data_IF_830778431244
#
_entry.id   IF_830778431244
#
_cell.length_a   1.000
_cell.length_b   1.000
_cell.length_c   1.000
_cell.angle_alpha   90.00
_cell.angle_beta   90.00
_cell.angle_gamma   90.00
#
_symmetry.space_group_name_H-M   'P 1'
#
loop_
_entity.id
_entity.type
_entity.pdbx_description
1 polymer ?
#
# COMPACT_ATOMS: atom_id res chain seq x y z
N UNK A 1 10.57 0.23 2.31
CA UNK A 1 9.18 -0.85 2.48
C UNK A 1 8.60 -1.03 3.94
N UNK A 2 9.75 -1.29 4.66
CA UNK A 2 9.79 -1.83 6.27
C UNK A 2 9.42 -0.84 6.93
N UNK A 3 10.19 0.43 6.74
CA UNK A 3 9.46 1.81 7.24
C UNK A 3 8.46 2.32 6.78
N UNK A 4 7.13 2.08 7.37
CA UNK A 4 6.04 2.63 7.28
C UNK A 4 5.91 4.38 6.80
N UNK A 5 6.54 4.88 7.91
CA UNK A 5 6.34 6.24 7.77
C UNK A 5 6.51 7.02 6.50
N UNK A 6 7.18 5.88 5.90
CA UNK A 6 8.07 6.46 4.30
C UNK A 6 6.72 6.00 3.78
N UNK A 7 5.74 5.64 3.57
CA UNK A 7 4.57 5.83 2.88
C UNK A 7 3.77 6.73 1.97
N UNK A 8 4.25 8.01 2.71
CA UNK A 8 3.76 9.48 2.02
C UNK A 8 4.76 9.80 1.32
N UNK A 9 5.94 8.87 0.60
CA UNK A 9 6.45 9.16 -0.55
C UNK A 9 6.24 8.74 -1.94
N UNK A 10 5.75 7.58 -1.48
CA UNK A 10 4.85 6.71 -2.65
C UNK A 10 3.67 6.35 -2.82
N UNK A 11 2.99 6.18 -1.52
CA UNK A 11 1.10 6.08 -1.60
C UNK A 11 0.67 7.52 -2.19
N UNK A 12 -0.07 6.72 -2.96
CA UNK A 12 -1.14 8.17 -4.11
C UNK A 12 -2.05 8.74 -2.60
N UNK A 13 -1.99 10.05 -2.39
CA UNK A 13 -2.97 11.30 -1.81
C UNK A 13 -2.80 10.76 -0.14
N UNK A 14 -1.41 9.98 0.31
CA UNK A 14 -1.06 9.74 1.76
C UNK A 14 -0.13 11.02 2.00
N UNK A 15 -0.97 12.07 2.77
CA UNK A 15 -0.80 13.29 3.13
C UNK A 15 0.02 13.02 5.14
N UNK A 16 -0.07 12.03 5.40
CA UNK A 16 0.09 11.78 6.77
C UNK A 16 0.26 10.50 7.25
N UNK A 17 1.54 9.82 8.09
CA UNK A 17 1.40 8.66 8.42
C UNK A 17 1.99 8.91 9.73
N UNK A 18 1.01 8.48 10.93
CA UNK A 18 1.24 8.62 12.64
C UNK A 18 1.34 7.37 12.89
N UNK A 19 2.13 6.95 14.04
CA UNK A 19 2.26 5.77 14.68
C UNK A 19 1.25 5.60 15.72
N UNK A 20 0.34 4.60 16.00
CA UNK A 20 -0.77 4.44 16.71
C UNK A 20 0.12 3.69 18.03
N UNK A 21 -0.14 4.31 19.43
CA UNK A 21 0.63 3.53 20.54
C UNK A 21 -0.03 2.48 20.67
N UNK A 22 0.90 1.02 20.28
CA UNK A 22 0.49 0.03 20.71
C UNK A 22 0.16 -0.12 22.40
N UNK A 23 -1.02 -0.28 22.89
CA UNK A 23 -1.52 -1.09 24.08
C UNK A 23 -1.33 -2.25 24.57
N UNK A 24 -1.60 -3.00 23.77
CA UNK A 24 -1.51 -4.49 23.97
C UNK A 24 -0.72 -5.34 23.21
N UNK A 25 0.61 -6.15 23.47
CA UNK A 25 1.22 -6.75 22.98
C UNK A 25 1.33 -7.31 21.41
N UNK A 26 0.89 -6.42 20.54
CA UNK A 26 1.25 -7.04 19.38
C UNK A 26 2.10 -6.41 18.95
N UNK A 27 2.56 -7.88 18.39
CA UNK A 27 4.25 -7.91 17.67
C UNK A 27 4.69 -6.80 16.39
N UNK A 28 3.28 -6.39 16.04
CA UNK A 28 3.54 -5.47 14.43
C UNK A 28 2.90 -4.23 14.91
N UNK A 29 3.80 -3.10 14.71
CA UNK A 29 3.19 -1.61 14.54
C UNK A 29 1.85 -1.19 13.77
N UNK A 30 1.04 -0.67 14.09
CA UNK A 30 -0.12 0.30 13.52
C UNK A 30 0.09 1.14 13.13
N UNK A 31 -0.32 1.67 12.38
CA UNK A 31 -0.39 3.17 11.23
C UNK A 31 -1.61 3.64 11.46
N UNK A 32 -1.78 5.16 11.47
CA UNK A 32 -2.94 5.56 10.66
C UNK A 32 -2.53 6.66 9.58
N UNK A 33 -2.87 6.42 8.81
CA UNK A 33 -3.00 6.97 7.39
C UNK A 33 -3.52 8.27 6.94
N UNK A 34 -3.58 9.31 7.05
CA UNK A 34 -4.38 10.35 7.03
C UNK A 34 -4.30 10.24 4.86
N UNK A 35 -5.39 9.75 3.73
CA UNK A 35 -5.65 10.31 2.86
C UNK A 35 -5.82 12.45 2.60
N UNK A 36 -5.51 12.65 1.53
CA UNK A 36 -6.07 14.07 1.22
C UNK A 36 -6.72 14.53 0.09
N UNK A 37 -7.90 13.82 -0.12
CA UNK A 37 -8.73 13.86 -1.58
C UNK A 37 -9.06 15.59 -1.48
N UNK A 38 -8.49 16.59 -2.23
CA UNK A 38 -8.73 17.90 -1.97
C UNK A 38 -9.37 18.21 -0.58
N UNK A 39 -10.35 18.86 -0.56
CA UNK A 39 -10.55 19.72 0.84
C UNK A 39 -10.90 18.38 1.82
N UNK A 40 -11.46 17.28 1.55
CA UNK A 40 -11.89 16.05 2.12
C UNK A 40 -10.20 15.09 2.62
N UNK A 41 -10.72 14.94 4.12
CA UNK A 41 -9.81 13.93 4.77
C UNK A 41 -10.14 12.79 5.17
N UNK A 42 -9.26 11.39 4.46
CA UNK A 42 -10.29 10.08 5.22
C UNK A 42 -9.28 9.55 6.16
N UNK A 43 -9.66 8.82 7.11
CA UNK A 43 -8.48 8.59 7.70
C UNK A 43 -8.31 6.83 7.57
N UNK A 44 -7.38 6.08 7.54
CA UNK A 44 -7.36 4.36 7.59
C UNK A 44 -6.22 4.24 8.37
N UNK A 45 -6.77 2.85 9.18
CA UNK A 45 -5.59 2.12 10.33
C UNK A 45 -4.68 1.57 8.93
N UNK A 46 -3.57 1.39 9.42
CA UNK A 46 -2.62 0.28 8.00
C UNK A 46 -1.67 -0.03 9.33
N UNK A 47 -1.40 -1.53 9.09
CA UNK A 47 -0.74 -2.87 10.36
C UNK A 47 -0.69 -3.67 9.22
N UNK A 48 0.95 -4.31 9.84
CA UNK A 48 1.33 -5.56 9.23
C UNK A 48 0.47 -6.62 10.05
N UNK A 49 0.35 -7.60 8.86
CA UNK A 49 -1.04 -8.99 9.65
C UNK A 49 0.76 -10.28 9.72
N UNK A 50 1.85 -10.16 8.73
CA UNK A 50 2.68 -11.33 8.54
C UNK A 50 3.53 -10.31 7.75
N UNK A 51 4.93 -10.04 8.08
CA UNK A 51 6.13 -10.03 7.71
C UNK A 51 7.40 -11.25 8.01
N UNK A 52 7.51 -11.52 7.05
CA UNK A 52 8.51 -12.28 6.74
C UNK A 52 9.88 -11.15 6.10
N UNK A 53 10.90 -10.72 6.60
CA UNK A 53 12.24 -10.37 5.51
C UNK A 53 12.61 -10.52 4.58
N UNK A 54 12.75 -10.53 3.42
CA UNK A 54 13.52 -10.69 2.57
C UNK A 54 12.47 -11.74 1.62
N UNK A 55 10.89 -12.07 2.00
CA UNK A 55 10.12 -13.07 1.72
C UNK A 55 9.03 -12.06 1.41
N UNK A 56 8.10 -11.94 2.14
CA UNK A 56 6.70 -11.25 1.99
C UNK A 56 6.71 -10.49 2.95
N UNK A 57 5.47 -9.75 2.74
CA UNK A 57 4.81 -8.76 3.76
C UNK A 57 3.29 -8.28 3.56
N UNK A 58 2.55 -8.70 4.26
CA UNK A 58 1.14 -8.44 4.16
C UNK A 58 0.47 -7.28 5.26
N UNK A 59 -0.06 -6.51 4.28
CA UNK A 59 -0.43 -5.10 4.93
C UNK A 59 -1.77 -5.42 4.92
N UNK A 60 -2.53 -4.64 6.04
CA UNK A 60 -4.26 -4.62 5.73
C UNK A 60 -4.57 -2.93 6.15
N UNK A 61 -4.70 -2.43 5.36
CA UNK A 61 -5.77 -0.85 5.38
C UNK A 61 -7.01 -1.23 5.91
N UNK A 62 -7.54 -0.64 7.07
CA UNK A 62 -9.12 -0.63 7.47
C UNK A 62 -9.73 0.78 7.72
N UNK A 63 -10.35 0.99 6.90
CA UNK A 63 -11.10 2.42 6.81
C UNK A 63 -12.74 2.26 7.20
N UNK A 64 -13.49 3.32 7.46
CA UNK A 64 -14.74 2.85 7.52
C UNK A 64 -15.62 2.67 6.08
N UNK A 65 -15.06 2.97 4.95
CA UNK A 65 -15.21 2.95 4.01
C UNK A 65 -14.73 1.47 3.24
N UNK A 66 -13.37 1.31 3.38
CA UNK A 66 -12.78 -0.27 2.67
C UNK A 66 -12.41 -0.53 3.34
N UNK A 67 -11.84 -2.05 3.50
CA UNK A 67 -11.04 -3.18 3.79
C UNK A 67 -10.18 -3.31 3.05
N UNK A 68 -8.98 -3.39 2.87
CA UNK A 68 -7.57 -3.62 2.21
C UNK A 68 -6.72 -4.47 2.39
N UNK A 69 -6.12 -5.43 1.40
CA UNK A 69 -4.96 -6.52 1.97
C UNK A 69 -4.14 -6.12 1.09
N UNK A 70 -3.23 -5.63 1.15
CA UNK A 70 -1.58 -5.69 0.41
C UNK A 70 -0.72 -6.83 0.63
N UNK A 71 -0.31 -7.20 -0.47
CA UNK A 71 0.50 -8.54 -0.56
C UNK A 71 1.86 -8.27 -1.26
N UNK A 72 2.91 -8.01 -0.31
CA UNK A 72 4.21 -8.13 -1.48
C UNK A 72 4.80 -9.39 -1.04
N UNK A 73 5.33 -9.77 -2.20
CA UNK A 73 6.30 -10.61 -2.45
C UNK A 73 7.69 -10.18 -3.12
N UNK A 74 8.97 -10.46 -1.93
CA UNK A 74 10.29 -10.27 -2.82
C UNK A 74 11.08 -12.02 -3.45
N UNK A 75 11.24 -11.25 -4.41
CA UNK A 75 12.35 -12.25 -4.79
C UNK A 75 13.81 -12.09 -5.58
N UNK A 76 14.46 -11.93 -4.61
CA UNK A 76 16.18 -11.32 -4.55
C UNK A 76 16.60 -12.30 -5.60
N UNK A 77 17.37 -11.30 -6.68
CA UNK A 77 17.95 -12.08 -7.90
C UNK A 77 19.23 -11.61 -7.23
N UNK A 78 20.44 -12.03 -8.44
CA UNK A 78 21.56 -11.52 -8.89
C UNK A 78 21.58 -9.93 -9.65
N UNK A 79 20.25 -9.84 -10.67
CA UNK A 79 19.90 -8.83 -11.16
C UNK A 79 19.46 -7.52 -10.32
N UNK A 80 18.84 -7.65 -8.90
CA UNK A 80 18.27 -6.86 -8.16
C UNK A 80 16.70 -7.96 -7.66
N UNK A 81 15.79 -6.90 -6.88
CA UNK A 81 14.83 -7.79 -5.85
C UNK A 81 14.06 -7.29 -7.17
N UNK A 82 13.03 -8.42 -7.58
CA UNK A 82 11.92 -8.15 -7.96
C UNK A 82 10.55 -8.22 -6.92
N UNK A 83 9.27 -7.14 -7.21
CA UNK A 83 8.57 -7.02 -6.20
C UNK A 83 7.20 -7.05 -6.88
N UNK A 84 6.47 -8.00 -6.24
CA UNK A 84 5.22 -8.62 -6.92
C UNK A 84 4.52 -7.83 -5.76
N UNK A 85 3.36 -7.15 -6.38
CA UNK A 85 2.35 -6.95 -5.81
C UNK A 85 1.14 -7.16 -5.71
N UNK A 86 0.11 -7.61 -4.35
CA UNK A 86 -1.13 -8.07 -5.14
C UNK A 86 -2.33 -7.23 -4.24
N UNK A 87 -3.04 -6.78 -4.48
CA UNK A 87 -4.18 -5.95 -3.63
C UNK A 87 -5.76 -6.41 -3.88
N UNK A 88 -6.23 -7.00 -2.73
CA UNK A 88 -7.72 -7.28 -2.14
C UNK A 88 -8.43 -6.53 -1.86
N UNK A 89 -9.26 -5.84 -2.11
CA UNK A 89 -10.14 -4.94 -1.62
C UNK A 89 -11.20 -5.03 -1.50
N UNK A 90 -12.18 -4.49 -0.18
CA UNK A 90 -13.50 -4.64 -0.56
C UNK A 90 -13.84 -3.29 -0.34
N UNK A 91 -15.26 -2.76 -0.56
CA UNK A 91 -15.90 -1.84 -0.02
C UNK A 91 -16.47 -2.47 1.15
N UNK A 92 -17.10 -1.59 2.18
CA UNK A 92 -18.01 -1.79 3.41
C UNK A 92 -19.02 -1.38 2.97
N UNK A 93 -19.40 -0.43 1.84
CA UNK A 93 -20.81 0.00 1.95
C UNK A 93 -21.11 0.03 0.49
N UNK A 94 -21.36 -1.08 -0.32
CA UNK A 94 -21.29 -1.36 -1.54
C UNK A 94 -22.96 -0.43 -1.98
N UNK A 95 -22.31 0.29 -2.64
CA UNK A 95 -23.21 1.52 -3.51
C UNK A 95 -23.07 1.07 -5.31
N UNK A 96 -23.44 0.95 -5.90
CA UNK A 96 -23.34 0.33 -7.37
C UNK A 96 -22.62 1.32 -7.86
N UNK A 97 -22.35 2.70 -8.02
CA UNK A 97 -21.54 3.75 -8.46
C UNK A 97 -20.23 3.94 -7.60
N UNK A 98 -20.24 3.72 -6.40
CA UNK A 98 -18.58 3.46 -5.47
C UNK A 98 -18.10 2.40 -6.47
N UNK A 99 -18.78 1.44 -6.06
CA UNK A 99 -17.98 -0.05 -7.06
C UNK A 99 -17.47 0.37 -7.92
N UNK A 100 -17.93 0.52 -9.09
CA UNK A 100 -17.71 1.57 -10.04
C UNK A 100 -17.03 1.89 -10.43
N UNK A 101 -16.59 3.43 -9.62
CA UNK A 101 -15.68 4.18 -9.48
C UNK A 101 -14.36 3.63 -9.06
N UNK A 102 -14.42 3.19 -7.94
CA UNK A 102 -13.37 2.55 -7.20
C UNK A 102 -12.66 1.25 -8.49
N UNK A 103 -13.34 0.22 -8.56
CA UNK A 103 -12.89 -0.81 -9.72
C UNK A 103 -12.23 0.11 -10.91
N UNK A 104 -12.61 0.94 -11.55
CA UNK A 104 -12.17 1.44 -12.58
C UNK A 104 -10.71 2.72 -12.56
N UNK A 105 -10.69 2.80 -11.43
CA UNK A 105 -9.68 3.81 -10.80
C UNK A 105 -8.30 2.93 -9.85
N UNK A 106 -8.83 1.88 -8.78
CA UNK A 106 -7.92 1.24 -7.91
C UNK A 106 -6.62 0.63 -9.03
N UNK A 107 -6.90 0.77 -10.44
CA UNK A 107 -5.22 -0.14 -11.50
C UNK A 107 -4.18 1.11 -11.23
N UNK A 108 -5.39 2.18 -11.71
CA UNK A 108 -4.54 3.44 -12.44
C UNK A 108 -3.31 3.80 -10.85
N UNK A 109 -4.24 3.78 -9.67
CA UNK A 109 -3.78 3.99 -8.41
C UNK A 109 -2.65 2.83 -8.15
N UNK A 110 -2.87 1.34 -8.03
CA UNK A 110 -1.80 0.95 -7.72
C UNK A 110 -0.60 1.04 -8.57
N UNK A 111 -0.41 0.90 -9.88
CA UNK A 111 0.24 1.50 -10.96
C UNK A 111 0.64 2.96 -10.64
N UNK A 112 0.62 3.67 -10.52
CA UNK A 112 1.12 5.32 -9.83
C UNK A 112 2.05 4.57 -8.74
N UNK A 113 1.55 4.06 -7.66
CA UNK A 113 2.16 3.91 -6.20
C UNK A 113 3.64 2.83 -6.76
N UNK A 114 3.11 2.12 -7.47
CA UNK A 114 4.61 0.86 -7.47
C UNK A 114 5.94 2.15 -8.48
N UNK A 115 5.12 2.65 -9.44
CA UNK A 115 6.05 3.57 -10.23
C UNK A 115 6.90 4.42 -8.81
N UNK A 116 6.13 5.53 -8.24
CA UNK A 116 6.79 6.39 -7.45
C UNK A 116 7.57 4.96 -6.53
N UNK A 117 7.35 4.08 -5.88
CA UNK A 117 8.15 3.36 -4.91
C UNK A 117 8.96 2.98 -5.86
N UNK A 118 9.25 2.59 -7.04
CA UNK A 118 10.49 2.24 -7.92
C UNK A 118 11.31 3.63 -8.12
N UNK A 119 10.95 4.90 -8.00
CA UNK A 119 11.68 6.24 -8.16
C UNK A 119 12.41 6.51 -6.98
N UNK A 120 11.53 6.05 -5.73
CA UNK A 120 11.98 6.04 -4.39
C UNK A 120 13.03 5.68 -3.98
N UNK A 121 12.96 4.42 -4.84
CA UNK A 121 14.47 3.40 -4.60
C UNK A 121 15.55 3.25 -5.78
N UNK A 122 15.21 3.89 -6.51
CA UNK A 122 15.72 4.36 -8.09
C UNK A 122 16.51 5.51 -7.47
N UNK A 123 17.71 5.90 -6.29
CA UNK A 123 18.47 7.12 -6.18
C UNK A 123 19.44 6.66 -7.04
N UNK A 124 19.36 6.17 -7.66
CA UNK A 124 20.35 5.68 -9.16
C UNK A 124 20.01 5.20 -10.07
N UNK A 125 20.25 5.26 -11.55
CA UNK A 125 19.88 5.50 -12.90
C UNK A 125 19.18 4.31 -13.44
N UNK A 126 18.65 3.59 -13.36
CA UNK A 126 18.26 2.03 -13.94
C UNK A 126 16.70 2.32 -14.56
N UNK A 127 16.05 1.97 -15.87
CA UNK A 127 14.80 1.50 -15.45
C UNK A 127 14.92 0.26 -15.30
N UNK A 128 13.59 0.02 -14.25
CA UNK A 128 13.02 -1.36 -14.20
C UNK A 128 11.77 -1.25 -14.44
N UNK A 129 11.14 -2.43 -15.63
CA UNK A 129 10.00 -3.18 -15.60
C UNK A 129 9.40 -3.39 -14.98
N UNK A 130 7.72 -2.76 -15.00
CA UNK A 130 6.63 -3.83 -13.82
C UNK A 130 5.79 -4.10 -15.10
N UNK A 131 5.49 -5.63 -14.60
CA UNK A 131 4.74 -6.23 -15.35
C UNK A 131 3.05 -5.98 -14.37
N UNK A 132 1.80 -5.91 -14.54
CA UNK A 132 1.01 -5.59 -14.00
C UNK A 132 0.14 -7.20 -14.51
N UNK A 133 -0.42 -8.33 -13.40
CA UNK A 133 -0.66 -9.08 -13.67
C UNK A 133 -2.13 -9.23 -13.03
N UNK A 134 -3.34 -9.52 -13.50
CA UNK A 134 -4.73 -9.36 -13.34
C UNK A 134 -5.24 -10.90 -12.64
N UNK A 135 -5.88 -11.09 -11.41
CA UNK A 135 -6.36 -12.42 -10.82
C UNK A 135 -7.56 -11.92 -10.74
#
# INVERSE_FOLDING_TARGET
MADFRNLVHWGDRISNVSLIPSKNGNHFPAYELLYSLGPFKLKANYFAKEWTPNSRMIMEIHSSFLDQRDIYTFQISNRGTKITFTNHSKLKCPYHLGEWVFASKIRERICKEMRQLQNCLDGSNSRKHFQVIRI
#
